data_IF_372434341655
#
_entry.id   IF_372434341655
#
_cell.length_a   1.000
_cell.length_b   1.000
_cell.length_c   1.000
_cell.angle_alpha   90.00
_cell.angle_beta   90.00
_cell.angle_gamma   90.00
#
_symmetry.space_group_name_H-M   'P 1'
#
loop_
_entity.id
_entity.type
_entity.pdbx_description
1 polymer ?
#
# COMPACT_ATOMS: atom_id res chain seq x y z
N UNK A 1 0.44 21.79 8.09
CA UNK A 1 -0.26 21.38 9.18
C UNK A 1 0.63 20.69 10.04
N UNK A 2 -0.18 20.17 11.37
CA UNK A 2 0.81 19.16 12.22
C UNK A 2 1.50 18.16 11.45
N UNK A 3 2.95 17.44 11.48
CA UNK A 3 2.85 15.98 10.89
C UNK A 3 2.26 14.90 11.70
N UNK A 4 2.00 13.88 10.48
CA UNK A 4 1.09 13.03 11.51
C UNK A 4 1.87 11.95 12.32
N UNK A 5 1.56 11.44 13.56
CA UNK A 5 1.87 10.50 14.58
C UNK A 5 2.26 9.36 14.01
N UNK A 6 3.52 8.74 14.38
CA UNK A 6 3.51 7.49 13.41
C UNK A 6 2.61 6.52 14.01
N UNK A 7 2.43 5.12 13.69
CA UNK A 7 1.13 4.31 14.26
C UNK A 7 1.55 3.93 15.92
N UNK A 8 1.46 3.35 16.81
CA UNK A 8 1.94 2.89 18.08
C UNK A 8 2.68 1.34 17.76
N UNK A 9 3.55 1.36 18.12
CA UNK A 9 3.75 -0.15 17.87
C UNK A 9 2.79 -1.23 18.49
N UNK A 10 3.17 -2.10 18.06
CA UNK A 10 2.98 -3.84 18.65
C UNK A 10 2.96 -3.33 20.41
N UNK A 11 1.97 -3.34 21.56
CA UNK A 11 1.71 -3.25 22.55
C UNK A 11 3.07 -4.30 23.12
N UNK A 12 4.23 -3.68 23.96
CA UNK A 12 5.61 -3.95 24.12
C UNK A 12 5.27 -5.04 25.19
N UNK A 13 4.82 -6.26 25.48
CA UNK A 13 4.30 -7.09 26.13
C UNK A 13 6.01 -7.69 26.22
N UNK A 14 6.34 -7.46 27.45
CA UNK A 14 8.32 -7.92 27.66
C UNK A 14 8.63 -9.02 27.27
N UNK A 15 9.45 -8.74 26.67
CA UNK A 15 9.71 -10.38 25.20
C UNK A 15 11.23 -10.52 25.09
N UNK A 16 11.57 -11.63 24.99
CA UNK A 16 12.79 -11.79 25.07
C UNK A 16 13.38 -10.64 23.18
N UNK A 17 12.49 -10.85 22.53
CA UNK A 17 12.73 -10.18 21.89
C UNK A 17 12.82 -8.30 21.38
N UNK A 18 11.61 -8.04 22.54
CA UNK A 18 12.06 -6.66 23.39
C UNK A 18 13.11 -6.02 23.59
N UNK A 19 13.82 -7.26 24.70
CA UNK A 19 14.99 -7.03 25.26
C UNK A 19 16.34 -6.75 24.23
N UNK A 20 16.34 -7.75 23.41
CA UNK A 20 17.26 -7.64 22.71
C UNK A 20 17.74 -6.89 21.54
N UNK A 21 16.64 -6.21 21.09
CA UNK A 21 16.25 -5.48 19.77
C UNK A 21 15.46 -4.11 19.32
N UNK A 22 15.23 -4.12 21.40
CA UNK A 22 14.34 -2.61 21.11
C UNK A 22 13.06 -3.09 20.95
N UNK A 23 11.60 -1.69 20.98
CA UNK A 23 10.55 -1.81 21.08
C UNK A 23 10.21 -2.47 19.21
N UNK A 24 9.16 -2.60 18.75
CA UNK A 24 9.08 -2.90 17.63
C UNK A 24 8.94 -1.66 17.26
N UNK A 25 9.43 -1.40 15.73
CA UNK A 25 9.04 -0.08 14.91
C UNK A 25 8.20 -0.35 13.54
N UNK A 26 6.90 0.71 13.92
CA UNK A 26 5.64 0.62 13.17
C UNK A 26 6.13 1.93 12.39
N UNK A 27 6.59 1.70 11.11
CA UNK A 27 6.09 3.03 10.28
C UNK A 27 4.97 3.25 9.61
N UNK A 28 4.93 4.88 9.29
CA UNK A 28 3.52 5.15 8.60
C UNK A 28 2.87 4.66 7.44
N UNK A 29 1.71 4.42 7.36
CA UNK A 29 0.89 3.61 6.23
C UNK A 29 1.08 1.99 6.74
N UNK A 30 1.58 1.25 7.79
CA UNK A 30 1.49 0.21 8.81
C UNK A 30 0.76 0.44 10.14
N UNK A 31 0.21 -1.03 10.06
CA UNK A 31 -0.41 -0.59 11.78
C UNK A 31 -2.31 -0.47 11.45
N UNK A 32 -2.65 -1.07 9.88
CA UNK A 32 -4.08 -1.09 10.19
C UNK A 32 -4.60 -1.33 11.18
N UNK A 33 -5.99 -0.65 11.59
CA UNK A 33 -6.74 -1.20 12.61
C UNK A 33 -7.80 -2.49 12.47
N UNK A 34 -7.68 -2.55 10.75
CA UNK A 34 -8.85 -3.89 10.35
C UNK A 34 -8.28 -4.81 10.32
N UNK A 35 -8.66 -5.82 10.84
CA UNK A 35 -8.85 -7.25 10.92
C UNK A 35 -8.97 -7.68 9.53
N UNK A 36 -8.05 -7.95 8.74
CA UNK A 36 -8.03 -8.12 6.93
C UNK A 36 -8.67 -9.57 6.69
N UNK A 37 -9.23 -10.45 7.60
CA UNK A 37 -9.93 -11.58 7.50
C UNK A 37 -9.81 -12.23 6.21
N UNK A 38 -8.39 -12.36 5.69
CA UNK A 38 -8.63 -12.80 4.18
C UNK A 38 -8.68 -13.95 3.57
N UNK A 39 -9.51 -15.01 4.75
CA UNK A 39 -9.69 -16.51 4.34
C UNK A 39 -11.36 -16.63 4.13
N UNK A 40 -12.08 -15.27 4.67
CA UNK A 40 -13.30 -15.43 4.48
C UNK A 40 -13.61 -14.94 3.11
N UNK A 41 -12.35 -13.98 2.27
CA UNK A 41 -12.64 -13.49 1.18
C UNK A 41 -13.62 -14.39 -0.21
N UNK A 42 -13.08 -15.81 -0.16
CA UNK A 42 -13.48 -17.10 -0.40
C UNK A 42 -15.31 -17.01 -0.10
N UNK A 43 -15.59 -16.41 0.99
CA UNK A 43 -16.97 -16.78 0.99
C UNK A 43 -18.00 -15.85 0.83
N UNK A 44 -18.19 -15.73 -0.79
CA UNK A 44 -19.10 -15.03 -1.40
C UNK A 44 -20.71 -14.87 -0.31
N UNK A 45 -21.45 -15.70 0.02
CA UNK A 45 -22.31 -15.31 1.73
C UNK A 45 -21.79 -14.28 2.45
N UNK A 46 -20.79 -14.37 2.67
CA UNK A 46 -19.81 -13.55 3.99
C UNK A 46 -19.81 -12.08 3.28
N UNK A 47 -19.24 -11.92 2.15
CA UNK A 47 -18.83 -10.46 1.03
C UNK A 47 -20.71 -10.11 0.82
N UNK A 48 -21.83 -10.42 0.69
CA UNK A 48 -22.96 -9.84 0.22
C UNK A 48 -23.56 -9.51 1.59
N UNK A 49 -23.38 -10.84 2.65
CA UNK A 49 -23.93 -10.13 4.07
C UNK A 49 -23.01 -8.88 4.22
N UNK A 50 -22.27 -8.80 4.31
CA UNK A 50 -21.16 -7.79 5.13
C UNK A 50 -20.79 -6.30 3.99
N UNK A 51 -21.62 -7.02 3.00
CA UNK A 51 -21.91 -5.07 1.80
C UNK A 51 -22.98 -4.85 2.37
N UNK A 52 -24.01 -5.55 2.42
CA UNK A 52 -25.49 -4.67 2.67
C UNK A 52 -25.41 -4.84 4.33
N UNK A 53 -24.99 -4.56 5.25
CA UNK A 53 -24.88 -4.65 6.28
C UNK A 53 -25.30 -2.95 6.88
N UNK A 54 -26.02 -2.57 7.38
CA UNK A 54 -26.33 -1.25 7.71
C UNK A 54 -25.22 -0.61 8.68
N UNK A 55 -23.97 -1.17 9.00
CA UNK A 55 -23.02 -0.25 9.80
C UNK A 55 -22.05 -0.51 8.83
N UNK A 56 -21.50 -0.82 7.94
CA UNK A 56 -20.95 -1.27 7.04
C UNK A 56 -20.32 -0.25 6.39
N UNK A 57 -19.35 0.42 6.11
CA UNK A 57 -18.46 1.98 6.03
C UNK A 57 -17.76 1.97 4.43
N UNK A 58 -17.96 2.62 3.52
CA UNK A 58 -17.72 2.58 2.35
C UNK A 58 -16.46 3.88 1.99
N UNK A 59 -14.73 3.50 1.87
CA UNK A 59 -14.14 4.48 1.65
C UNK A 59 -14.03 5.09 -0.01
N UNK A 60 -14.64 6.33 -0.84
CA UNK A 60 -14.99 6.31 -1.83
C UNK A 60 -13.03 6.69 -2.23
N UNK A 61 -13.01 6.58 -3.41
CA UNK A 61 -11.68 6.86 -3.76
C UNK A 61 -12.03 7.61 -5.53
N UNK A 62 -11.45 8.50 -5.94
CA UNK A 62 -11.31 8.93 -7.35
C UNK A 62 -9.87 9.44 -7.52
N UNK A 63 -9.78 8.50 -9.11
CA UNK A 63 -8.53 8.62 -9.25
C UNK A 63 -7.71 8.26 -8.13
N UNK A 64 -7.51 7.06 -7.65
CA UNK A 64 -7.03 7.05 -6.52
C UNK A 64 -6.93 7.80 -5.06
N UNK A 65 -7.20 9.00 -5.20
CA UNK A 65 -7.90 9.76 -4.19
C UNK A 65 -8.79 9.17 -3.07
N UNK A 66 -8.41 9.36 -2.05
CA UNK A 66 -9.41 8.95 -1.17
C UNK A 66 -10.58 10.02 -0.92
N UNK A 67 -12.09 10.36 -0.19
CA UNK A 67 -12.38 11.14 0.15
C UNK A 67 -11.99 11.19 1.65
N UNK A 68 -11.84 12.79 2.13
CA UNK A 68 -11.20 13.31 3.55
C UNK A 68 -12.43 14.24 4.00
N UNK A 69 -12.19 14.25 5.26
CA UNK A 69 -12.44 15.31 6.02
C UNK A 69 -12.29 16.50 5.31
N UNK A 70 -12.93 18.11 5.59
CA UNK A 70 -11.96 18.93 5.29
C UNK A 70 -10.90 19.50 5.71
N UNK A 71 -10.27 19.04 6.44
CA UNK A 71 -8.99 19.08 7.52
C UNK A 71 -7.88 18.44 6.49
N UNK A 72 -8.20 17.40 5.68
CA UNK A 72 -7.20 16.20 4.91
C UNK A 72 -6.57 15.36 5.69
N UNK A 73 -7.01 15.28 7.10
CA UNK A 73 -6.56 14.84 8.09
C UNK A 73 -6.92 13.21 8.93
N UNK A 74 -8.01 12.97 8.56
CA UNK A 74 -8.96 11.68 8.29
C UNK A 74 -9.60 11.35 7.13
N UNK A 75 -9.85 10.14 7.11
CA UNK A 75 -11.14 9.73 6.19
C UNK A 75 -12.38 10.47 6.20
N UNK A 76 -12.76 9.78 5.28
CA UNK A 76 -14.32 10.47 5.34
C UNK A 76 -15.17 8.85 4.75
N UNK A 77 -16.06 8.34 5.53
CA UNK A 77 -16.90 7.02 4.91
C UNK A 77 -18.59 7.46 4.62
N UNK A 78 -18.71 6.74 3.90
CA UNK A 78 -20.23 6.84 3.07
C UNK A 78 -20.67 5.18 3.67
N UNK A 79 -22.19 5.23 3.60
CA UNK A 79 -23.27 3.81 3.52
C UNK A 79 -23.11 3.35 2.35
N UNK A 80 -24.10 2.31 2.36
CA UNK A 80 -24.18 1.41 1.24
C UNK A 80 -25.56 1.92 0.41
N UNK A 81 -26.28 2.73 1.16
CA UNK A 81 -27.13 3.83 -0.04
C UNK A 81 -26.53 4.86 -0.42
N UNK A 82 -25.63 5.13 -0.20
CA UNK A 82 -24.67 6.22 -1.27
C UNK A 82 -24.11 5.56 -2.25
N UNK A 83 -23.74 4.29 -2.26
CA UNK A 83 -22.53 3.49 -3.12
C UNK A 83 -23.55 2.19 -3.95
N UNK A 84 -25.01 2.60 -3.46
CA UNK A 84 -25.45 1.07 -4.04
C UNK A 84 -25.70 1.90 -5.60
N UNK A 85 -26.11 3.07 -6.15
CA UNK A 85 -26.23 3.81 -7.38
C UNK A 85 -25.04 3.14 -8.28
N UNK A 86 -23.95 3.63 -7.66
CA UNK A 86 -22.53 3.09 -8.31
C UNK A 86 -22.75 1.90 -8.99
N UNK A 87 -22.83 0.83 -7.85
CA UNK A 87 -22.61 -0.73 -7.55
C UNK A 87 -23.40 -1.76 -8.38
N UNK A 88 -24.80 -1.01 -9.04
CA UNK A 88 -26.02 -0.83 -10.21
C UNK A 88 -26.61 -2.63 -9.07
N UNK A 89 -26.22 -3.45 -7.74
CA UNK A 89 -26.27 -4.38 -7.80
C UNK A 89 -25.66 -5.05 -6.22
N UNK A 90 -25.82 -6.15 -6.25
CA UNK A 90 -24.17 -6.91 -5.04
C UNK A 90 -23.76 -7.72 -6.23
N UNK A 91 -22.72 -7.51 -6.09
CA UNK A 91 -21.80 -8.30 -6.94
C UNK A 91 -21.24 -9.91 -6.32
N UNK A 92 -22.00 -10.11 -5.67
CA UNK A 92 -21.57 -11.38 -4.32
C UNK A 92 -22.72 -12.11 -4.50
N UNK A 93 -23.76 -11.46 -5.02
CA UNK A 93 -25.31 -12.71 -4.94
C UNK A 93 -25.33 -14.00 -5.63
N UNK A 94 -24.61 -14.23 -6.27
CA UNK A 94 -23.90 -15.58 -7.21
C UNK A 94 -22.72 -16.04 -6.46
N UNK A 95 -22.82 -17.39 -6.42
CA UNK A 95 -21.63 -18.41 -6.03
C UNK A 95 -20.38 -18.07 -7.23
N UNK A 96 -18.94 -18.17 -6.73
CA UNK A 96 -18.03 -16.96 -7.59
C UNK A 96 -17.72 -18.04 -8.74
N UNK A 97 -18.11 -19.51 -8.94
CA UNK A 97 -18.45 -20.12 -9.97
C UNK A 97 -19.17 -19.51 -10.72
N UNK A 98 -20.08 -19.35 -10.39
CA UNK A 98 -21.38 -18.87 -11.89
C UNK A 98 -21.10 -17.61 -11.73
N UNK A 99 -20.96 -16.61 -11.30
CA UNK A 99 -20.32 -15.04 -11.76
C UNK A 99 -18.93 -15.55 -12.78
N UNK A 100 -18.13 -16.76 -12.48
CA UNK A 100 -17.17 -16.99 -13.83
C UNK A 100 -17.65 -17.30 -15.06
N UNK A 101 -18.38 -17.97 -14.67
CA UNK A 101 -19.05 -19.08 -15.93
C UNK A 101 -20.03 -18.08 -16.81
N UNK A 102 -20.90 -17.06 -15.77
CA UNK A 102 -21.16 -15.98 -16.95
C UNK A 102 -21.01 -15.11 -17.29
N UNK A 103 -19.45 -15.00 -17.27
CA UNK A 103 -18.87 -13.31 -17.25
C UNK A 103 -19.19 -12.71 -18.57
N UNK A 104 -19.49 -11.30 -18.93
CA UNK A 104 -19.78 -10.54 -20.15
C UNK A 104 -18.13 -9.65 -19.97
N UNK A 105 -18.09 -9.41 -20.99
CA UNK A 105 -16.48 -8.44 -21.22
C UNK A 105 -17.34 -6.79 -21.60
N UNK A 106 -18.22 -6.68 -21.67
CA UNK A 106 -19.43 -5.87 -22.38
C UNK A 106 -20.07 -5.18 -21.03
N UNK A 107 -20.01 -5.78 -19.93
CA UNK A 107 -20.09 -5.17 -18.79
C UNK A 107 -19.38 -4.62 -17.69
N UNK A 108 -19.60 -2.96 -17.40
CA UNK A 108 -18.51 -2.59 -16.82
C UNK A 108 -18.88 -2.93 -15.08
N UNK A 109 -18.37 -3.49 -14.21
CA UNK A 109 -17.80 -3.87 -12.94
C UNK A 109 -17.28 -2.73 -12.28
N UNK A 110 -17.93 -1.49 -11.35
CA UNK A 110 -17.05 -1.00 -10.58
C UNK A 110 -16.40 -1.96 -9.70
N UNK A 111 -15.02 -1.36 -9.17
CA UNK A 111 -14.16 -1.36 -8.51
C UNK A 111 -14.47 -1.80 -7.00
N UNK A 112 -14.26 -2.52 -5.88
CA UNK A 112 -14.72 -2.43 -4.46
C UNK A 112 -14.06 -3.40 -4.29
N UNK A 113 -13.15 -3.11 -2.79
CA UNK A 113 -12.24 -4.10 -2.07
C UNK A 113 -12.86 -4.09 -0.84
N UNK A 114 -12.83 -5.23 -0.51
CA UNK A 114 -13.28 -5.46 1.17
C UNK A 114 -11.93 -5.52 1.55
N UNK A 115 -11.45 -4.23 2.63
CA UNK A 115 -10.33 -3.96 3.97
C UNK A 115 -10.31 -5.20 4.76
N UNK A 116 -11.48 -5.46 5.23
CA UNK A 116 -11.38 -6.04 6.78
C UNK A 116 -12.74 -5.71 7.57
N UNK A 117 -12.67 -6.24 8.77
CA UNK A 117 -13.32 -5.55 10.00
C UNK A 117 -12.54 -4.92 10.91
N UNK A 118 -13.76 -4.04 11.43
CA UNK A 118 -13.28 -3.19 12.23
C UNK A 118 -13.40 -4.14 13.74
N UNK A 119 -12.54 -4.63 14.51
CA UNK A 119 -13.54 -5.52 15.54
C UNK A 119 -13.00 -4.92 16.91
N UNK A 120 -12.84 -3.67 17.10
CA UNK A 120 -12.96 -2.89 18.46
C UNK A 120 -14.03 -2.50 18.14
N UNK A 121 -14.81 -1.92 16.70
CA UNK A 121 -16.28 -1.53 16.94
C UNK A 121 -17.58 -2.68 16.90
N UNK A 122 -17.57 -2.81 18.24
CA UNK A 122 -18.61 -3.80 18.64
C UNK A 122 -19.89 -3.22 19.56
N UNK A 123 -20.19 -2.21 18.45
CA UNK A 123 -21.73 -2.00 18.63
C UNK A 123 -23.11 -3.23 18.85
N UNK A 124 -23.92 -3.16 19.76
CA UNK A 124 -25.09 -3.81 20.04
C UNK A 124 -25.71 -4.03 18.14
N UNK A 125 -26.10 -5.01 17.73
CA UNK A 125 -26.53 -5.08 16.90
C UNK A 125 -25.55 -4.90 15.25
N UNK A 126 -24.46 -5.14 16.01
CA UNK A 126 -22.98 -4.77 14.98
C UNK A 126 -22.93 -6.06 13.75
N UNK A 127 -22.43 -5.92 12.39
CA UNK A 127 -21.79 -7.25 11.81
C UNK A 127 -21.28 -8.43 12.36
N UNK A 128 -22.26 -9.30 12.45
CA UNK A 128 -21.58 -10.59 12.60
C UNK A 128 -21.58 -11.73 11.58
N UNK A 129 -20.43 -12.30 11.78
CA UNK A 129 -20.31 -13.79 10.82
C UNK A 129 -19.89 -14.91 11.20
N UNK A 130 -20.39 -16.18 10.65
CA UNK A 130 -20.21 -17.39 11.66
C UNK A 130 -19.82 -17.99 10.46
N UNK A 131 -18.37 -18.70 10.19
CA UNK A 131 -17.69 -19.05 9.35
C UNK A 131 -17.67 -20.30 8.99
N UNK A 132 -18.48 -20.96 8.07
CA UNK A 132 -18.66 -22.29 7.27
C UNK A 132 -17.87 -23.24 8.01
N UNK A 133 -16.47 -22.65 7.67
CA UNK A 133 -15.18 -23.36 7.93
C UNK A 133 -14.91 -23.51 9.51
N UNK A 134 -15.51 -22.88 10.38
CA UNK A 134 -15.01 -22.92 12.24
C UNK A 134 -16.19 -22.67 12.68
N UNK A 135 -16.09 -22.91 13.86
CA UNK A 135 -16.84 -22.76 14.96
C UNK A 135 -16.80 -21.48 15.59
N UNK A 136 -15.74 -20.22 15.08
CA UNK A 136 -15.95 -18.65 15.18
C UNK A 136 -16.64 -17.39 14.74
N UNK A 137 -17.35 -17.25 15.65
CA UNK A 137 -17.75 -16.16 14.98
C UNK A 137 -16.90 -14.85 14.89
N UNK A 138 -16.97 -14.03 13.84
CA UNK A 138 -16.42 -12.89 13.78
C UNK A 138 -17.66 -11.59 13.58
N UNK A 139 -17.01 -10.34 14.54
CA UNK A 139 -18.15 -9.96 14.79
C UNK A 139 -17.06 -8.29 14.60
N UNK A 140 -17.48 -7.06 13.99
CA UNK A 140 -17.21 -5.93 13.60
C UNK A 140 -17.19 -5.52 12.60
N UNK A 141 -17.20 -3.85 12.31
CA UNK A 141 -18.00 -3.12 11.13
C UNK A 141 -17.09 -3.61 10.00
N UNK A 142 -18.28 -3.69 9.25
CA UNK A 142 -17.30 -3.96 7.62
C UNK A 142 -16.98 -2.82 7.41
N UNK A 143 -15.58 -2.89 6.24
CA UNK A 143 -15.02 -1.91 5.69
C UNK A 143 -14.49 -2.05 4.17
N UNK A 144 -14.93 -1.37 2.89
CA UNK A 144 -15.07 -1.64 2.02
C UNK A 144 -14.67 -0.24 1.10
N UNK A 145 -13.23 -0.35 0.23
CA UNK A 145 -13.01 0.54 -1.10
C UNK A 145 -13.77 0.36 -2.00
N UNK A 146 -14.27 1.55 -2.44
CA UNK A 146 -15.32 1.83 -4.29
C UNK A 146 -14.39 2.87 -4.84
N UNK A 147 -14.08 2.70 -6.29
CA UNK A 147 -13.88 3.77 -7.31
C UNK A 147 -14.89 4.03 -7.69
N UNK A 148 -14.70 5.38 -7.17
CA UNK A 148 -15.68 6.38 -7.68
C UNK A 148 -15.37 6.94 -8.91
N UNK A 149 -14.24 7.18 -9.35
CA UNK A 149 -13.83 7.58 -11.31
C UNK A 149 -14.80 7.64 -11.99
N UNK A 150 -15.21 8.36 -12.41
CA UNK A 150 -16.16 8.71 -13.49
C UNK A 150 -15.87 8.19 -14.73
N UNK A 151 -16.51 7.04 -15.33
CA UNK A 151 -16.37 6.43 -16.38
C UNK A 151 -17.46 4.80 -16.43
N UNK A 152 -17.40 5.00 -18.13
CA UNK A 152 -18.08 4.14 -18.48
C UNK A 152 -19.81 4.54 -17.97
N UNK A 153 -20.52 3.11 -18.20
CA UNK A 153 -21.57 3.04 -17.44
C UNK A 153 -22.20 3.37 -16.42
N UNK A 154 -21.49 3.62 -15.38
CA UNK A 154 -21.36 4.27 -14.12
C UNK A 154 -20.72 6.00 -14.00
N UNK A 155 -20.33 6.52 -15.12
CA UNK A 155 -19.77 7.74 -15.10
C UNK A 155 -20.98 9.00 -14.32
N UNK A 156 -22.53 9.12 -15.34
CA UNK A 156 -23.11 9.97 -14.10
C UNK A 156 -23.58 9.46 -12.44
N UNK A 157 -23.35 8.15 -12.34
CA UNK A 157 -23.97 7.85 -10.93
C UNK A 157 -22.56 7.92 -10.14
N UNK A 158 -21.30 8.02 -10.43
CA UNK A 158 -20.41 8.52 -10.04
C UNK A 158 -20.48 9.80 -9.88
N UNK A 159 -20.54 11.10 -10.92
CA UNK A 159 -20.73 12.44 -10.74
C UNK A 159 -21.53 12.76 -9.86
N UNK A 160 -22.93 11.72 -9.74
CA UNK A 160 -23.57 12.77 -8.76
C UNK A 160 -23.46 12.10 -7.28
N UNK A 161 -22.33 11.26 -7.06
CA UNK A 161 -21.96 10.58 -6.01
C UNK A 161 -20.59 11.64 -5.52
N UNK A 162 -20.04 12.18 -5.92
CA UNK A 162 -18.98 13.34 -5.90
C UNK A 162 -19.72 14.75 -5.90
N UNK A 163 -20.87 15.07 -6.45
CA UNK A 163 -21.14 16.34 -6.19
C UNK A 163 -21.80 15.95 -4.83
N UNK A 164 -22.95 15.32 -4.21
CA UNK A 164 -23.71 14.82 -3.11
C UNK A 164 -22.45 14.91 -1.99
N UNK A 165 -21.17 14.34 -2.10
CA UNK A 165 -20.19 14.44 -0.83
C UNK A 165 -19.55 15.90 -1.45
N UNK A 166 -19.59 16.36 -2.19
CA UNK A 166 -18.61 18.20 -1.86
C UNK A 166 -20.08 18.81 -1.30
N UNK A 167 -21.04 18.54 -1.51
CA UNK A 167 -22.16 19.11 -1.17
C UNK A 167 -22.18 19.05 0.59
N UNK A 168 -21.67 17.76 1.59
CA UNK A 168 -21.89 17.16 2.10
C UNK A 168 -20.76 18.15 2.92
N UNK A 169 -19.25 18.84 2.32
CA UNK A 169 -18.18 19.62 3.08
C UNK A 169 -17.43 18.84 2.71
N UNK A 170 -17.34 17.45 2.46
CA UNK A 170 -16.44 16.41 2.38
C UNK A 170 -15.50 16.84 0.69
N UNK A 171 -14.25 16.29 0.28
CA UNK A 171 -13.23 16.48 -0.61
C UNK A 171 -12.46 15.16 -0.76
N UNK A 172 -12.23 15.08 -2.15
CA UNK A 172 -10.88 13.58 -2.58
C UNK A 172 -9.75 14.88 -2.17
N UNK A 173 -8.45 14.09 -1.58
CA UNK A 173 -7.37 14.55 -1.26
C UNK A 173 -6.64 14.76 -3.05
N UNK A 174 -5.41 15.13 -2.65
CA UNK A 174 -5.22 15.10 -4.20
C UNK A 174 -3.65 14.93 -3.86
N UNK A 175 -2.93 14.61 -4.55
CA UNK A 175 -1.38 14.00 -4.95
C UNK A 175 -1.10 13.14 -4.26
N UNK A 176 -0.02 12.91 -3.28
CA UNK A 176 0.23 12.04 -2.32
C UNK A 176 -0.55 12.16 -0.97
N UNK A 177 -0.84 11.47 -0.53
CA UNK A 177 -1.24 11.66 1.02
C UNK A 177 -0.51 11.19 1.90
N UNK A 178 0.16 12.33 2.49
CA UNK A 178 0.73 12.30 3.28
C UNK A 178 0.66 12.80 4.69
N UNK A 179 -0.83 13.39 4.89
CA UNK A 179 -1.07 13.89 6.04
C UNK A 179 -2.52 13.61 6.87
N UNK A 180 -2.58 11.96 6.38
CA UNK A 180 -3.50 11.45 7.50
C UNK A 180 -3.34 10.74 8.80
N UNK A 181 -3.93 11.03 9.71
CA UNK A 181 -3.93 10.06 10.82
C UNK A 181 -3.26 8.44 10.29
N UNK A 182 -2.27 8.08 11.12
CA UNK A 182 -1.71 7.11 11.10
C UNK A 182 -2.90 5.33 10.70
N UNK A 183 -3.70 5.60 11.55
CA UNK A 183 -4.33 4.62 11.03
C UNK A 183 -5.44 4.30 9.83
N UNK A 184 -5.94 5.51 9.49
CA UNK A 184 -6.24 6.34 8.31
C UNK A 184 -5.11 5.94 6.75
N UNK A 185 -4.31 6.04 7.40
CA UNK A 185 -3.56 5.98 6.43
C UNK A 185 -3.01 4.82 6.00
N UNK A 186 -3.01 4.02 7.02
CA UNK A 186 -2.84 2.62 6.86
C UNK A 186 -3.55 1.85 6.52
N UNK A 187 -5.21 1.76 6.13
CA UNK A 187 -6.51 1.47 5.72
C UNK A 187 -6.68 2.63 3.95
N UNK A 188 -5.88 3.15 4.11
CA UNK A 188 -5.84 4.25 2.52
C UNK A 188 -4.66 3.48 1.96
N UNK A 189 -4.00 3.00 2.00
CA UNK A 189 -2.65 1.90 1.80
C UNK A 189 -2.58 1.13 1.18
N UNK A 190 -3.75 0.13 1.74
CA UNK A 190 -4.33 -0.88 1.28
C UNK A 190 -5.46 -0.94 -0.07
N UNK A 191 -6.10 0.41 0.61
CA UNK A 191 -7.14 0.64 -0.50
C UNK A 191 -6.66 0.82 -1.72
N UNK A 192 -5.67 1.99 -1.50
CA UNK A 192 -5.20 2.91 -2.73
C UNK A 192 -4.24 1.48 -3.77
N UNK A 193 -3.81 0.53 -3.03
CA UNK A 193 -2.30 -0.26 -3.91
C UNK A 193 -3.49 -1.44 -4.71
N UNK A 194 -4.55 -2.00 -3.74
CA UNK A 194 -5.85 -2.80 -4.48
C UNK A 194 -6.42 -2.29 -5.33
N UNK A 195 -6.52 -1.38 -5.26
CA UNK A 195 -7.75 -0.11 -6.48
C UNK A 195 -6.48 -0.06 -8.09
N UNK A 196 -5.53 0.16 -7.36
CA UNK A 196 -4.74 1.10 -8.73
C UNK A 196 -4.37 -0.66 -8.88
N UNK A 197 -3.81 -2.04 -8.58
CA UNK A 197 -3.69 -3.21 -8.96
C UNK A 197 -4.80 -3.54 -10.00
N UNK A 198 -5.88 -3.38 -9.29
CA UNK A 198 -7.04 -3.48 -10.21
C UNK A 198 -6.96 -3.05 -11.76
N UNK A 199 -7.03 -1.99 -11.41
CA UNK A 199 -7.23 -0.73 -12.75
C UNK A 199 -6.27 -0.89 -13.53
N UNK A 200 -4.86 -1.28 -13.41
CA UNK A 200 -3.63 -1.72 -13.99
C UNK A 200 -3.89 -3.09 -15.02
N UNK A 201 -4.34 -4.16 -14.08
CA UNK A 201 -4.61 -5.49 -14.35
C UNK A 201 -5.63 -5.79 -14.92
N UNK A 202 -6.45 -4.93 -15.97
CA UNK A 202 -7.57 -5.69 -16.36
C UNK A 202 -7.78 -6.33 -17.38
N UNK A 203 -6.19 -7.03 -18.01
CA UNK A 203 -6.08 -8.22 -18.84
C UNK A 203 -5.20 -9.59 -17.98
N UNK A 204 -5.62 -10.43 -18.67
CA UNK A 204 -4.52 -11.66 -18.07
C UNK A 204 -3.20 -11.80 -19.06
N UNK A 205 -2.28 -11.63 -17.98
CA UNK A 205 -0.74 -11.88 -18.77
C UNK A 205 -0.04 -13.08 -19.62
N UNK A 206 -1.42 -13.90 -19.02
CA UNK A 206 -1.00 -15.27 -20.08
C UNK A 206 -1.55 -15.25 -21.42
N UNK A 207 -2.63 -14.73 -21.58
CA UNK A 207 -3.44 -15.03 -22.48
C UNK A 207 -4.11 -13.60 -23.57
N UNK A 208 -3.89 -12.36 -22.78
CA UNK A 208 -4.43 -11.32 -23.23
C UNK A 208 -6.32 -10.87 -23.02
N UNK A 209 -6.63 -11.98 -22.17
CA UNK A 209 -8.50 -11.85 -22.15
C UNK A 209 -8.25 -10.77 -21.04
N UNK A 210 -9.76 -10.30 -21.18
CA UNK A 210 -10.14 -9.60 -19.82
C UNK A 210 -10.37 -10.26 -18.77
N UNK A 211 -10.08 -10.00 -18.07
CA UNK A 211 -9.76 -10.69 -15.88
C UNK A 211 -11.32 -9.73 -15.02
N UNK A 212 -11.56 -10.49 -14.18
CA UNK A 212 -12.63 -10.24 -13.36
C UNK A 212 -11.63 -10.32 -11.83
N UNK A 213 -12.53 -9.02 -11.39
CA UNK A 213 -12.29 -9.24 -9.98
C UNK A 213 -12.83 -9.99 -9.37
N UNK A 214 -12.29 -10.70 -8.33
CA UNK A 214 -13.31 -11.32 -7.25
C UNK A 214 -12.32 -11.93 -6.30
N UNK A 215 -12.75 -12.27 -4.89
CA UNK A 215 -12.16 -12.38 -3.18
C UNK A 215 -12.59 -10.88 -2.87
N UNK A 216 -13.23 -10.27 -2.72
CA UNK A 216 -13.42 -8.86 -2.48
C UNK A 216 -12.56 -8.02 -2.93
N UNK A 217 -11.27 -8.31 -4.21
CA UNK A 217 -10.86 -7.45 -4.99
C UNK A 217 -8.94 -7.86 -4.50
N UNK A 218 -9.08 -9.36 -3.85
CA UNK A 218 -8.19 -9.24 -4.07
C UNK A 218 -7.32 -10.41 -4.94
N UNK A 219 -8.21 -11.06 -5.87
CA UNK A 219 -7.95 -11.68 -7.13
C UNK A 219 -8.44 -11.42 -8.47
N UNK A 220 -7.81 -11.78 -9.53
CA UNK A 220 -7.99 -11.63 -10.61
C UNK A 220 -8.14 -12.74 -11.61
N UNK A 221 -9.33 -13.31 -12.16
CA UNK A 221 -9.69 -14.58 -12.25
C UNK A 221 -9.89 -14.39 -14.23
N UNK A 222 -9.45 -15.21 -14.80
CA UNK A 222 -9.06 -15.40 -16.41
C UNK A 222 -10.08 -16.03 -16.44
N UNK A 223 -11.55 -15.72 -17.17
CA UNK A 223 -12.89 -16.42 -17.38
C UNK A 223 -12.85 -17.52 -18.41
N UNK A 224 -13.45 -18.40 -18.35
CA UNK A 224 -13.09 -19.65 -19.25
C UNK A 224 -13.69 -19.46 -20.51
N UNK A 225 -15.15 -18.71 -20.05
CA UNK A 225 -16.35 -17.89 -21.09
C UNK A 225 -16.31 -16.73 -21.61
N UNK A 226 -16.45 -16.17 -22.33
CA UNK A 226 -17.34 -14.43 -22.50
C UNK A 226 -18.82 -14.53 -22.91
N UNK A 227 -19.61 -14.33 -22.24
CA UNK A 227 -20.90 -14.30 -23.03
C UNK A 227 -21.13 -12.80 -23.87
N UNK A 228 -20.76 -12.03 -23.71
CA UNK A 228 -20.42 -11.20 -24.65
C UNK A 228 -19.92 -11.18 -26.40
N UNK A 229 -19.71 -12.16 -26.31
CA UNK A 229 -19.93 -13.16 -27.69
C UNK A 229 -20.87 -13.98 -28.38
N UNK A 230 -22.17 -13.78 -27.74
CA UNK A 230 -23.42 -14.52 -27.95
C UNK A 230 -24.26 -13.22 -28.80
N UNK A 231 -24.93 -13.53 -29.43
CA UNK A 231 -26.08 -13.23 -29.61
C UNK A 231 -27.25 -12.66 -28.83
N UNK A 232 -27.57 -12.02 -28.37
CA UNK A 232 -28.67 -11.73 -27.28
C UNK A 232 -28.44 -11.59 -25.85
N UNK A 233 -29.58 -11.51 -24.81
CA UNK A 233 -29.22 -11.25 -23.70
C UNK A 233 -29.64 -12.34 -22.98
N UNK A 234 -29.76 -13.45 -23.17
CA UNK A 234 -30.20 -14.73 -22.48
C UNK A 234 -28.83 -15.06 -21.88
N UNK A 235 -28.82 -15.27 -20.34
CA UNK A 235 -27.84 -15.84 -19.61
C UNK A 235 -28.09 -17.18 -19.28
N UNK A 236 -27.62 -17.99 -20.07
CA UNK A 236 -27.59 -19.37 -19.54
C UNK A 236 -28.14 -19.83 -18.24
N UNK A 237 -28.90 -20.54 -18.20
CA UNK A 237 -28.99 -21.43 -16.40
C UNK A 237 -27.81 -22.27 -16.31
N UNK A 238 -28.32 -22.15 -14.71
CA UNK A 238 -26.92 -23.19 -14.29
C UNK A 238 -26.06 -24.44 -14.78
N UNK A 239 -27.45 -24.81 -15.00
CA UNK A 239 -27.24 -26.46 -15.62
C UNK A 239 -27.48 -26.55 -17.55
N UNK A 240 -27.35 -25.13 -18.22
CA UNK A 240 -26.88 -25.44 -19.39
C UNK A 240 -25.43 -25.62 -19.86
N UNK A 241 -24.90 -26.29 -20.54
CA UNK A 241 -23.72 -25.92 -21.40
C UNK A 241 -23.19 -24.78 -22.21
N UNK A 242 -22.51 -24.19 -21.80
CA UNK A 242 -22.04 -22.68 -22.46
C UNK A 242 -21.82 -23.28 -23.84
N UNK A 243 -22.19 -22.78 -24.91
CA UNK A 243 -21.86 -22.51 -26.14
C UNK A 243 -20.05 -22.18 -26.81
N UNK A 244 -19.25 -23.19 -27.62
CA UNK A 244 -18.44 -23.07 -28.22
C UNK A 244 -17.79 -21.70 -28.56
N UNK A 245 -18.79 -20.71 -29.21
CA UNK A 245 -18.63 -19.57 -29.52
C UNK A 245 -18.49 -18.36 -28.14
N UNK A 246 -18.70 -18.50 -27.00
CA UNK A 246 -18.51 -18.28 -25.81
C UNK A 246 -17.38 -18.54 -25.39
N UNK A 247 -16.49 -19.63 -25.80
CA UNK A 247 -15.29 -20.18 -24.99
C UNK A 247 -14.02 -19.25 -25.77
N UNK A 248 -13.37 -19.31 -24.22
CA UNK A 248 -12.03 -18.61 -24.67
C UNK A 248 -10.57 -19.98 -25.13
N UNK A 249 -9.88 -19.63 -25.36
CA UNK A 249 -8.53 -20.48 -25.70
C UNK A 249 -8.21 -21.17 -24.15
N UNK A 250 -7.49 -21.92 -24.49
CA UNK A 250 -6.92 -22.36 -23.06
C UNK A 250 -6.09 -21.84 -22.10
N UNK A 251 -5.66 -21.16 -20.92
CA UNK A 251 -5.33 -20.78 -20.07
C UNK A 251 -4.53 -21.14 -18.95
N UNK A 252 -3.31 -20.98 -19.04
CA UNK A 252 -2.55 -21.89 -17.31
C UNK A 252 -3.10 -21.16 -16.07
N UNK A 253 -3.40 -20.15 -16.16
CA UNK A 253 -3.71 -19.44 -15.27
C UNK A 253 -5.37 -19.94 -14.77
N UNK A 254 -5.56 -20.36 -15.24
CA UNK A 254 -7.53 -21.52 -14.67
C UNK A 254 -6.85 -22.92 -14.47
N UNK A 255 -5.59 -23.50 -14.39
CA UNK A 255 -5.05 -24.34 -13.69
C UNK A 255 -4.16 -24.11 -12.66
N UNK A 256 -4.51 -24.64 -11.92
CA UNK A 256 -3.75 -23.91 -10.15
C UNK A 256 -3.73 -22.99 -9.72
N UNK A 257 -3.08 -22.30 -8.89
CA UNK A 257 -2.29 -21.21 -7.87
C UNK A 257 -1.75 -20.65 -9.43
N UNK A 258 -1.65 -19.32 -9.63
CA UNK A 258 -0.72 -18.36 -10.85
C UNK A 258 -0.82 -16.55 -10.23
N UNK A 259 0.51 -16.66 -9.89
CA UNK A 259 0.63 -15.17 -9.27
C UNK A 259 0.18 -14.31 -9.93
N UNK A 260 -0.21 -14.05 -11.21
CA UNK A 260 -0.83 -13.29 -11.94
C UNK A 260 -2.43 -13.08 -11.89
N UNK A 261 -2.64 -13.71 -11.05
CA UNK A 261 -3.84 -13.75 -10.71
C UNK A 261 -3.96 -12.76 -8.89
N UNK A 262 -2.86 -12.51 -8.54
CA UNK A 262 -2.77 -12.16 -7.20
C UNK A 262 -2.21 -10.17 -7.19
N UNK A 263 -2.28 -9.92 -6.52
CA UNK A 263 -1.78 -8.26 -5.93
C UNK A 263 -0.26 -8.57 -5.71
N UNK A 264 0.47 -7.56 -6.59
CA UNK A 264 1.25 -7.32 -6.60
C UNK A 264 1.98 -6.24 -5.63
N UNK A 265 3.39 -6.58 -5.04
CA UNK A 265 3.96 -6.02 -3.88
C UNK A 265 5.24 -5.46 -4.61
N UNK A 266 6.10 -4.61 -4.89
CA UNK A 266 7.22 -4.38 -5.09
C UNK A 266 8.21 -4.16 -4.43
N UNK A 267 9.22 -5.12 -3.76
CA UNK A 267 9.84 -4.83 -2.55
C UNK A 267 10.41 -3.97 -3.22
N UNK A 268 11.21 -3.05 -2.46
CA UNK A 268 12.17 -1.84 -2.56
C UNK A 268 13.15 -1.87 -1.21
N UNK A 269 14.62 -2.02 -1.34
CA UNK A 269 14.98 -1.42 -0.35
C UNK A 269 15.52 0.21 -0.10
N UNK A 270 15.49 0.50 1.03
CA UNK A 270 16.09 1.74 1.34
C UNK A 270 17.23 1.58 2.37
N UNK A 271 18.54 1.90 2.52
CA UNK A 271 19.30 1.83 2.97
C UNK A 271 20.57 3.07 4.11
N UNK A 272 20.45 2.95 5.32
CA UNK A 272 20.75 3.89 5.91
C UNK A 272 22.74 3.37 5.82
N UNK A 273 23.29 4.16 5.15
CA UNK A 273 24.94 3.20 4.98
C UNK A 273 25.23 3.94 6.02
N UNK A 274 26.86 3.51 6.89
CA UNK A 274 27.36 3.83 7.83
C UNK A 274 28.65 3.86 7.52
N UNK A 275 29.47 4.73 7.31
CA UNK A 275 30.89 4.31 7.72
C UNK A 275 31.74 3.75 8.09
N UNK A 276 33.01 3.37 8.00
CA UNK A 276 33.37 1.82 8.55
C UNK A 276 33.70 2.97 9.73
N UNK A 277 34.47 3.49 10.66
CA UNK A 277 34.92 4.45 11.34
C UNK A 277 33.18 4.44 12.31
N UNK A 278 31.87 4.31 12.04
CA UNK A 278 30.90 4.81 12.65
C UNK A 278 30.49 6.10 13.00
N UNK A 279 30.59 6.69 12.12
CA UNK A 279 30.47 8.51 12.66
C UNK A 279 29.84 9.47 11.31
N UNK A 280 29.87 8.61 10.32
CA UNK A 280 29.13 9.97 9.00
C UNK A 280 28.40 8.17 8.41
N UNK A 281 26.71 9.10 7.77
CA UNK A 281 26.31 8.44 7.27
C UNK A 281 26.29 9.14 5.83
N UNK A 282 25.35 8.11 4.69
CA UNK A 282 25.98 8.53 3.53
C UNK A 282 24.19 8.61 2.61
N UNK A 283 24.36 9.94 2.01
CA UNK A 283 23.02 10.75 1.47
C UNK A 283 23.06 10.74 0.59
N UNK A 284 22.50 10.59 -0.59
CA UNK A 284 22.48 10.66 -1.73
C UNK A 284 21.04 12.31 -1.93
N UNK A 285 21.78 12.38 -3.42
CA UNK A 285 20.19 13.73 -3.86
C UNK A 285 20.25 13.33 -5.47
N UNK A 286 18.78 13.21 -5.86
CA UNK A 286 18.78 13.41 -7.78
C UNK A 286 18.25 14.57 -7.57
N UNK A 287 18.69 15.35 -9.04
CA UNK A 287 18.20 16.71 -9.43
C UNK A 287 16.67 17.12 -8.90
N UNK A 288 15.87 16.74 -9.16
CA UNK A 288 14.32 16.81 -8.90
C UNK A 288 14.21 17.30 -7.12
N UNK A 289 15.11 17.34 -6.45
CA UNK A 289 14.92 17.24 -4.97
C UNK A 289 15.28 18.63 -5.16
N UNK A 290 14.65 19.46 -3.98
CA UNK A 290 14.84 21.03 -3.84
C UNK A 290 16.41 20.86 -3.10
N UNK A 291 17.13 22.20 -3.31
CA UNK A 291 18.59 22.38 -2.87
C UNK A 291 18.52 21.93 -1.61
N UNK A 292 19.55 21.42 -1.02
CA UNK A 292 19.83 21.00 -0.07
C UNK A 292 18.85 19.43 0.50
N UNK A 293 18.56 19.22 0.06
CA UNK A 293 17.56 17.98 0.31
C UNK A 293 18.14 17.05 -0.04
N UNK A 294 18.74 16.09 1.01
CA UNK A 294 18.81 14.60 0.78
C UNK A 294 18.62 13.48 1.42
N UNK A 295 18.73 12.02 1.08
CA UNK A 295 18.07 10.97 1.75
C UNK A 295 18.84 10.06 2.17
N UNK A 296 18.57 8.83 2.21
CA UNK A 296 19.32 7.65 2.19
C UNK A 296 18.83 7.27 0.61
N UNK A 297 19.30 6.17 0.12
CA UNK A 297 19.57 5.63 -1.32
C UNK A 297 18.44 4.52 -0.93
N UNK A 298 17.72 4.49 -1.78
CA UNK A 298 16.94 3.67 -2.14
C UNK A 298 16.83 2.60 -3.60
N UNK A 299 16.85 1.29 -4.15
CA UNK A 299 16.27 1.13 -5.33
C UNK A 299 15.59 -0.13 -5.14
N UNK A 300 15.03 -0.57 -6.41
CA UNK A 300 14.26 -2.11 -6.67
C UNK A 300 15.00 -3.35 -6.44
N UNK A 301 14.16 -4.55 -5.47
CA UNK A 301 14.93 -5.92 -5.46
C UNK A 301 14.61 -6.42 -6.83
N UNK A 302 16.11 -6.93 -7.33
CA UNK A 302 15.61 -7.54 -8.68
C UNK A 302 15.32 -9.20 -8.42
N UNK A 303 15.11 -10.22 -9.60
CA UNK A 303 14.63 -11.27 -9.51
C UNK A 303 16.12 -12.24 -9.12
N UNK A 304 15.38 -12.56 -8.00
CA UNK A 304 16.65 -14.02 -7.70
C UNK A 304 17.97 -13.08 -6.60
N UNK A 305 17.43 -11.86 -5.86
CA UNK A 305 18.59 -11.19 -5.06
C UNK A 305 17.96 -11.45 -3.72
N UNK A 306 18.77 -11.67 -2.48
CA UNK A 306 18.38 -10.90 -0.89
C UNK A 306 18.09 -9.48 -0.58
N UNK A 307 17.60 -9.12 -0.11
CA UNK A 307 17.56 -8.08 0.65
C UNK A 307 19.30 -7.41 0.75
N UNK A 308 19.86 -8.07 1.44
CA UNK A 308 21.24 -8.13 1.67
C UNK A 308 21.99 -7.72 0.19
N UNK A 309 21.78 -8.44 -0.35
CA UNK A 309 22.53 -8.30 -2.05
C UNK A 309 21.73 -6.80 -2.72
N UNK A 310 20.68 -7.13 -2.64
CA UNK A 310 19.99 -5.41 -3.05
C UNK A 310 20.48 -4.30 -2.67
N UNK A 311 20.96 -4.67 -1.23
CA UNK A 311 21.72 -3.22 -0.19
C UNK A 311 23.06 -2.95 -1.04
N UNK A 312 23.17 -3.99 -0.90
CA UNK A 312 25.12 -4.01 -1.65
C UNK A 312 25.32 -3.34 -2.59
N UNK A 313 24.56 -4.24 -4.45
CA UNK A 313 24.43 -3.47 -5.66
C UNK A 313 23.76 -1.88 -5.55
N UNK A 314 22.74 -1.78 -5.18
CA UNK A 314 22.03 -0.24 -5.33
C UNK A 314 23.44 0.62 -4.46
N UNK A 315 23.61 0.66 -3.27
CA UNK A 315 25.03 1.29 -3.49
C UNK A 315 26.40 1.58 -3.91
N UNK A 316 26.49 0.32 -4.72
CA UNK A 316 27.80 0.39 -5.67
C UNK A 316 27.28 0.96 -6.78
N UNK A 317 26.11 0.65 -7.36
CA UNK A 317 25.62 0.95 -8.52
C UNK A 317 25.69 2.42 -8.83
N UNK A 318 24.53 3.30 -7.57
CA UNK A 318 24.24 4.83 -7.37
C UNK A 318 25.58 5.68 -6.76
N UNK A 319 26.26 4.73 -5.88
CA UNK A 319 27.27 5.98 -5.10
C UNK A 319 28.89 5.11 -5.10
N UNK A 320 29.04 4.28 -5.66
CA UNK A 320 30.63 3.21 -5.50
C UNK A 320 30.75 3.19 -4.37
N UNK A 321 30.46 3.01 -3.20
CA UNK A 321 30.69 2.29 -2.24
C UNK A 321 30.28 0.91 -1.54
N UNK A 322 31.55 0.47 -1.36
CA UNK A 322 31.43 -1.08 -0.71
C UNK A 322 30.76 -0.91 0.35
N UNK A 323 29.68 -1.99 0.06
CA UNK A 323 28.91 -2.51 1.54
C UNK A 323 28.95 -3.56 2.25
N UNK A 324 29.31 -3.83 3.59
CA UNK A 324 29.70 -5.20 3.83
C UNK A 324 28.56 -5.74 4.81
N UNK A 325 28.07 -5.60 6.01
CA UNK A 325 27.65 -6.08 6.96
C UNK A 325 26.34 -5.28 6.72
N UNK A 326 24.92 -5.97 6.55
CA UNK A 326 23.49 -5.59 6.30
C UNK A 326 22.65 -5.89 7.28
N UNK A 327 21.84 -5.20 7.85
CA UNK A 327 21.08 -5.28 8.87
C UNK A 327 19.59 -5.02 8.40
N UNK A 328 18.52 -5.80 8.81
CA UNK A 328 17.28 -5.40 8.00
C UNK A 328 16.50 -4.50 9.25
N UNK A 329 15.81 -3.18 9.50
CA UNK A 329 15.30 -2.21 10.24
C UNK A 329 14.14 -2.06 10.40
N UNK A 330 13.48 -2.83 9.93
CA UNK A 330 11.59 -2.37 9.68
C UNK A 330 11.23 -2.18 8.39
N UNK A 331 10.04 -2.32 8.32
CA UNK A 331 9.41 -1.90 6.72
C UNK A 331 8.30 -1.30 6.86
N UNK A 332 8.14 -0.43 5.32
CA UNK A 332 6.92 0.33 5.22
C UNK A 332 6.34 0.35 4.26
N UNK A 333 4.67 0.11 3.93
CA UNK A 333 4.09 -0.07 2.75
C UNK A 333 4.17 1.61 2.01
N UNK A 334 4.59 1.35 0.83
CA UNK A 334 4.31 3.00 -0.13
C UNK A 334 3.69 2.71 -1.16
N UNK A 335 1.80 3.01 -0.85
CA UNK A 335 1.13 3.03 -2.08
C UNK A 335 1.78 3.97 -3.23
N UNK A 336 2.28 3.94 -4.14
CA UNK A 336 2.76 5.47 -4.92
C UNK A 336 3.76 4.37 -6.15
N UNK A 337 3.68 2.78 -6.64
CA UNK A 337 2.05 2.87 -6.90
C UNK A 337 2.06 1.36 -5.73
N UNK A 338 2.66 0.81 -5.51
CA UNK A 338 2.48 -0.32 -4.69
C UNK A 338 3.97 -1.13 -4.23
N UNK A 339 4.88 -0.44 -3.26
CA UNK A 339 5.87 -0.59 -2.97
C UNK A 339 5.98 -0.93 -1.70
N UNK A 340 6.76 -2.19 -1.19
CA UNK A 340 7.18 -2.33 0.27
C UNK A 340 8.96 -1.77 0.59
N UNK A 341 8.74 -0.56 0.93
CA UNK A 341 10.10 -0.04 1.27
C UNK A 341 10.74 -1.24 2.83
N UNK A 342 11.67 -1.75 2.58
CA UNK A 342 12.34 -2.39 3.22
C UNK A 342 13.79 -1.92 3.87
N UNK A 343 13.56 -0.93 5.04
CA UNK A 343 14.76 -0.16 5.34
C UNK A 343 15.93 -1.07 5.81
N UNK A 344 16.95 -1.14 5.50
CA UNK A 344 18.19 -1.59 6.08
C UNK A 344 19.31 -0.44 6.74
N UNK A 345 20.12 -1.21 7.44
CA UNK A 345 21.63 -0.32 7.75
C UNK A 345 22.64 -1.27 7.53
N UNK A 346 22.95 -0.47 6.55
CA UNK A 346 24.43 -0.99 5.76
C UNK A 346 25.82 -0.66 6.84
N UNK A 347 26.98 -1.33 6.52
CA UNK A 347 28.12 -0.39 7.23
C UNK A 347 29.41 -0.68 5.76
N UNK A 348 29.96 0.29 5.53
CA UNK A 348 31.21 0.29 4.16
C UNK A 348 31.95 -0.38 4.94
N UNK A 349 32.91 -1.67 4.07
CA UNK A 349 34.32 -1.86 4.51
C UNK A 349 35.05 -1.32 4.50
N UNK A 350 36.50 -1.24 5.04
CA UNK A 350 37.84 -0.49 5.38
C UNK A 350 38.27 -0.49 3.60
N UNK A 351 38.18 1.07 3.42
CA UNK A 351 38.64 1.10 2.15
C UNK A 351 37.41 1.35 1.32
N UNK A 352 36.72 0.54 1.37
CA UNK A 352 35.48 1.34 0.57
C UNK A 352 34.63 2.40 0.33
N UNK A 353 35.14 3.49 1.06
CA UNK A 353 34.11 4.72 1.29
C UNK A 353 34.47 5.69 0.50
N UNK A 354 35.27 5.61 -0.77
CA UNK A 354 35.42 6.20 -2.33
C UNK A 354 33.98 6.24 -2.75
N UNK A 355 33.53 7.63 -3.00
CA UNK A 355 32.24 8.19 -3.68
C UNK A 355 32.50 8.17 -5.17
N UNK A 356 31.40 7.09 -6.15
CA UNK A 356 31.36 7.03 -7.53
C UNK A 356 30.23 6.89 -8.13
N UNK A 357 29.67 8.41 -8.79
CA UNK A 357 28.65 8.49 -9.16
C UNK A 357 28.49 7.96 -10.81
N UNK A 358 29.58 7.18 -11.11
CA UNK A 358 29.91 7.04 -12.79
C UNK A 358 29.17 5.21 -13.49
N UNK A 359 28.42 4.79 -12.33
CA UNK A 359 28.42 3.57 -12.67
C UNK A 359 26.60 3.43 -13.16
N UNK A 360 26.12 4.37 -12.29
CA UNK A 360 24.84 4.84 -12.66
C UNK A 360 24.40 6.67 -12.44
N UNK A 361 23.90 6.99 -13.42
CA UNK A 361 23.84 8.59 -13.21
C UNK A 361 22.33 8.85 -12.63
N UNK A 362 22.23 8.31 -11.83
CA UNK A 362 20.80 8.43 -10.87
C UNK A 362 20.73 9.55 -9.90
N UNK A 363 22.25 9.71 -9.46
CA UNK A 363 22.31 10.56 -8.09
C UNK A 363 23.02 11.94 -8.79
N UNK A 364 22.88 13.11 -8.31
CA UNK A 364 23.36 14.37 -9.01
C UNK A 364 24.45 14.70 -7.45
N UNK A 365 24.22 14.42 -6.27
CA UNK A 365 25.11 14.28 -5.62
C UNK A 365 25.27 13.01 -4.32
N UNK A 366 26.38 12.69 -3.71
CA UNK A 366 25.99 11.85 -2.60
C UNK A 366 27.38 12.68 -1.91
N UNK A 367 27.41 12.15 -0.35
CA UNK A 367 28.20 12.79 0.38
C UNK A 367 27.78 11.78 1.72
N UNK A 368 28.89 12.04 2.30
CA UNK A 368 29.47 11.79 3.90
C UNK A 368 28.94 12.64 4.78
N UNK A 369 28.00 12.41 5.47
CA UNK A 369 27.66 13.34 6.70
C UNK A 369 28.02 13.12 8.02
N UNK A 370 28.34 13.77 8.90
CA UNK A 370 28.73 13.43 10.41
C UNK A 370 27.03 13.27 11.47
N UNK A 371 26.93 12.31 11.97
CA UNK A 371 26.00 12.04 12.78
C UNK A 371 25.43 13.56 13.45
N UNK A 372 26.18 14.75 13.59
CA UNK A 372 25.78 15.45 14.82
C UNK A 372 25.59 16.64 13.45
N UNK A 373 25.78 16.55 11.75
CA UNK A 373 24.91 17.45 10.93
C UNK A 373 23.24 16.56 10.99
N UNK A 374 23.70 15.66 11.12
CA UNK A 374 22.61 14.73 10.94
C UNK A 374 20.93 14.61 11.78
N UNK A 375 21.63 15.00 13.08
CA UNK A 375 20.86 14.91 14.32
C UNK A 375 20.41 16.25 14.55
N UNK A 376 21.42 17.42 14.02
CA UNK A 376 20.57 18.85 14.00
C UNK A 376 19.92 19.09 12.85
N UNK A 377 19.92 18.26 11.29
CA UNK A 377 18.81 18.13 10.36
C UNK A 377 17.70 17.47 10.46
N UNK A 378 17.71 16.62 11.29
CA UNK A 378 16.29 15.87 12.25
C UNK A 378 15.77 17.27 12.95
N UNK A 379 16.21 17.62 13.46
CA UNK A 379 15.45 18.90 14.65
C UNK A 379 15.14 19.63 13.76
N UNK A 380 16.23 20.10 12.99
CA UNK A 380 15.24 21.57 12.71
C UNK A 380 14.93 21.51 10.70
N UNK A 381 15.60 20.77 10.48
CA UNK A 381 15.51 20.76 8.20
C UNK A 381 14.67 19.48 7.84
N UNK A 382 13.70 19.05 8.85
CA UNK A 382 12.72 17.76 7.84
C UNK A 382 11.54 18.28 7.23
N UNK A 383 11.23 17.91 6.51
CA UNK A 383 10.58 18.53 5.57
C UNK A 383 10.34 17.58 4.31
N UNK A 384 8.55 17.42 3.54
CA UNK A 384 8.06 16.92 2.48
C UNK A 384 8.83 17.26 1.46
N UNK A 385 9.03 16.59 0.06
CA UNK A 385 9.45 16.88 -1.18
C UNK A 385 9.03 18.14 -1.69
N UNK A 386 9.39 19.51 -2.13
CA UNK A 386 8.42 20.78 -2.19
C UNK A 386 7.12 21.21 -1.44
N UNK A 387 8.11 20.92 0.28
CA UNK A 387 7.62 22.07 1.32
C UNK A 387 8.47 22.51 1.75
N UNK A 388 8.03 23.86 2.37
CA UNK A 388 9.23 24.58 2.59
C UNK A 388 9.85 24.05 4.42
N UNK A 389 10.83 24.67 4.34
CA UNK A 389 11.58 24.36 5.85
C UNK A 389 11.03 24.78 6.70
N UNK A 390 11.28 24.35 7.79
CA UNK A 390 10.96 24.65 9.63
C UNK A 390 11.34 26.11 9.99
N UNK A 391 10.89 26.79 10.52
CA UNK A 391 11.25 28.13 10.89
C UNK A 391 12.60 28.02 11.62
N UNK A 392 13.29 27.28 12.37
CA UNK A 392 14.38 27.27 12.59
C UNK A 392 15.63 26.36 11.52
N UNK A 393 15.10 26.04 10.49
CA UNK A 393 16.29 25.84 9.21
C UNK A 393 17.08 26.86 9.11
N UNK A 394 18.18 26.92 8.87
CA UNK A 394 19.05 27.72 8.16
C UNK A 394 19.36 27.48 6.94
N UNK A 395 18.84 28.74 5.88
CA UNK A 395 19.22 28.12 4.17
C UNK A 395 20.56 27.63 3.95
N UNK A 396 20.80 26.82 3.21
CA UNK A 396 22.18 26.15 2.93
C UNK A 396 22.35 24.76 3.41
N UNK A 397 21.78 24.74 4.82
CA UNK A 397 22.17 23.63 5.60
C UNK A 397 20.94 22.23 5.46
N UNK A 398 21.72 20.94 5.69
CA UNK A 398 21.22 20.11 5.06
C UNK A 398 19.57 19.62 5.41
N UNK A 399 19.16 19.13 4.71
CA UNK A 399 17.44 19.05 5.06
C UNK A 399 17.27 17.39 4.72
N UNK A 400 16.72 17.16 5.47
CA UNK A 400 16.08 15.79 5.48
C UNK A 400 14.52 15.19 4.79
N UNK A 401 14.01 14.19 4.84
CA UNK A 401 12.95 13.91 4.41
C UNK A 401 11.90 14.07 5.99
N UNK A 402 10.83 13.65 6.01
CA UNK A 402 9.82 14.43 7.32
C UNK A 402 9.60 13.12 8.20
N UNK A 403 9.38 13.33 9.17
CA UNK A 403 9.09 12.08 10.57
C UNK A 403 8.37 10.84 9.78
N UNK A 404 7.14 10.62 9.00
CA UNK A 404 6.65 10.16 8.24
C UNK A 404 7.64 9.29 7.35
N UNK A 405 8.71 9.42 6.91
CA UNK A 405 9.62 8.46 5.77
C UNK A 405 9.96 7.82 6.51
N UNK A 406 10.25 5.90 6.18
CA UNK A 406 11.15 5.58 6.72
C UNK A 406 13.01 5.80 6.25
N UNK A 407 12.84 6.55 5.39
CA UNK A 407 14.29 7.43 5.71
C UNK A 407 14.70 7.83 6.43
N UNK A 408 13.79 8.93 7.19
CA UNK A 408 14.01 9.77 8.52
C UNK A 408 14.18 8.53 9.68
N UNK A 409 13.30 7.20 9.84
CA UNK A 409 13.22 6.46 10.79
C UNK A 409 14.58 6.07 10.69
N UNK A 410 15.05 5.32 9.56
CA UNK A 410 16.70 4.79 9.76
C UNK A 410 17.83 5.54 10.40
N UNK A 411 17.49 7.02 9.91
CA UNK A 411 19.00 7.88 9.83
C UNK A 411 18.34 8.42 11.57
N UNK A 412 17.00 8.34 12.43
CA UNK A 412 17.06 8.24 13.35
C UNK A 412 17.54 7.14 14.24
N UNK A 413 17.65 5.88 13.74
CA UNK A 413 17.82 4.71 14.23
C UNK A 413 18.99 4.95 14.79
N UNK A 414 20.29 5.23 13.76
CA UNK A 414 21.20 5.68 13.60
C UNK A 414 21.92 6.48 14.35
N UNK A 415 21.24 7.52 14.34
CA UNK A 415 22.46 9.01 14.93
C UNK A 415 21.43 8.94 16.12
N UNK A 416 20.18 8.52 16.96
CA UNK A 416 19.81 9.20 18.10
C UNK A 416 19.29 7.61 19.21
N UNK A 417 19.14 6.26 18.39
CA UNK A 417 18.78 5.23 18.98
C UNK A 417 19.61 4.24 19.42
N UNK A 418 20.79 4.31 19.59
CA UNK A 418 21.82 3.40 19.59
C UNK A 418 22.11 2.27 19.12
N UNK A 419 21.64 2.20 17.23
CA UNK A 419 21.78 0.86 16.75
C UNK A 419 23.12 0.66 16.45
N UNK A 420 23.90 1.58 16.79
CA UNK A 420 25.52 1.26 16.56
C UNK A 420 26.28 0.93 17.62
N UNK A 421 25.52 1.23 19.14
CA UNK A 421 25.79 1.08 20.25
C UNK A 421 26.39 -0.93 20.29
N UNK A 422 26.73 -1.17 21.07
CA UNK A 422 27.44 -2.78 21.65
C UNK A 422 26.02 -3.27 22.61
N UNK A 423 25.29 -2.07 23.38
CA UNK A 423 24.52 -1.98 24.51
C UNK A 423 22.93 -2.67 23.77
N UNK A 424 22.33 -3.58 24.39
CA UNK A 424 20.75 -4.03 23.60
C UNK A 424 19.87 -2.66 24.20
N UNK A 425 19.32 -2.25 22.88
CA UNK A 425 17.71 -1.28 22.80
C UNK A 425 17.09 -1.65 24.12
N UNK A 426 17.61 -1.17 25.03
CA UNK A 426 17.04 -0.89 26.38
C UNK A 426 15.39 0.21 26.13
#
# INVERSE_FOLDING_TARGET
>A
MPVPALPPPVPSADSMLSRKFGPEIANYFSGSPLNRVGFLRTETPFLSSALRHPSTRFLLCSDLQPLVHKDQTSLAWTSYSDVKPVLGGDPYDLPEQEIVRTYRSDKHVPQMIFLGLDEADKKEGGFEWRAETKQTTYRGTPHFAVDVTPRSSVKEACEKLIKDMEGKGLGFARGRVMDLRAADAAIYAEARQLLDWNLRNPFCAQCGQPTLSINGGFKRTCPPNDLAKLPGSAVPTAEEPLSEESARPPCATRKGVSNLSFPRTDPTVIMAVVNHAGTHILLGRNKRYPPHWYSVLAGFCEPAESIEEAVRREVWEEAGVHVGRVVIHSTQPWPYPANLMIGAIGQSVPGGEDIDLGNDPELEDAKWYSFDEVREALRVGTSGIGEASGPEYKEGDLRLPPPTAIANQLMTAVVSRGFLGAEPKM
#
